data_IF_042090996337
#
_entry.id   IF_042090996337
#
_cell.length_a   1.000
_cell.length_b   1.000
_cell.length_c   1.000
_cell.angle_alpha   90.00
_cell.angle_beta   90.00
_cell.angle_gamma   90.00
#
_symmetry.space_group_name_H-M   'P 1'
#
loop_
_entity.id
_entity.type
_entity.pdbx_description
1 polymer ?
#
# COMPACT_ATOMS: atom_id res chain seq x y z
N UNK A 1 -3.65 22.58 -5.53
CA UNK A 1 -5.27 23.38 -5.47
C UNK A 1 -5.64 21.74 -6.30
N UNK A 2 -7.06 21.66 -5.51
CA UNK A 2 -7.98 20.47 -6.35
C UNK A 2 -8.21 20.45 -7.87
N UNK A 3 -8.06 19.50 -8.98
CA UNK A 3 -8.18 19.34 -10.38
C UNK A 3 -9.71 20.51 -10.28
N UNK A 4 -10.47 20.07 -9.87
CA UNK A 4 -12.05 21.38 -9.96
C UNK A 4 -11.07 23.03 -10.31
N UNK A 5 -10.41 23.26 -9.25
CA UNK A 5 -9.98 24.46 -8.44
C UNK A 5 -10.38 25.11 -7.39
N UNK A 6 -11.75 24.63 -6.69
CA UNK A 6 -12.41 24.33 -5.72
C UNK A 6 -11.85 24.81 -4.43
N UNK A 7 -10.91 24.28 -4.11
CA UNK A 7 -10.02 23.52 -2.90
C UNK A 7 -8.46 24.16 -3.39
N UNK A 8 -8.67 25.14 -2.32
CA UNK A 8 -6.78 25.85 -2.52
C UNK A 8 -6.08 25.80 -1.37
N UNK A 9 -4.76 25.61 -1.15
CA UNK A 9 -4.25 25.49 -0.08
C UNK A 9 -3.38 26.29 -0.25
N UNK A 10 -3.06 27.27 0.61
CA UNK A 10 -1.37 28.36 0.55
C UNK A 10 -0.77 28.20 1.97
N UNK A 11 0.33 28.37 1.91
CA UNK A 11 1.24 28.81 3.27
C UNK A 11 2.05 29.94 3.00
N UNK A 12 1.79 31.01 4.02
CA UNK A 12 2.69 32.23 3.90
C UNK A 12 4.14 31.75 5.20
N UNK A 13 5.70 31.81 4.82
CA UNK A 13 6.18 31.11 5.38
C UNK A 13 6.51 31.85 6.76
N UNK A 14 6.32 31.01 7.79
CA UNK A 14 6.72 31.50 9.08
C UNK A 14 5.04 32.16 9.91
N UNK A 15 4.24 31.75 9.36
CA UNK A 15 3.02 31.82 9.57
C UNK A 15 1.91 30.39 9.81
N UNK A 16 1.10 30.67 8.93
CA UNK A 16 -0.38 29.77 8.78
C UNK A 16 -0.83 28.98 7.80
N UNK A 17 -1.43 28.10 7.70
CA UNK A 17 -2.22 27.45 6.64
C UNK A 17 -3.17 28.29 6.25
N UNK A 18 -3.56 28.89 4.83
CA UNK A 18 -4.80 29.54 4.54
C UNK A 18 -5.33 27.91 3.40
N UNK A 19 -6.51 27.83 3.65
CA UNK A 19 -7.81 27.11 3.18
C UNK A 19 -8.45 27.82 2.18
N UNK A 20 -9.11 27.80 1.07
CA UNK A 20 -10.19 28.08 0.27
C UNK A 20 -11.17 27.04 -0.61
N UNK A 21 -12.44 26.60 -0.08
CA UNK A 21 -13.49 26.15 -0.65
C UNK A 21 -14.38 26.45 -1.57
N UNK A 22 -14.34 27.49 -2.32
CA UNK A 22 -14.81 28.69 -2.88
C UNK A 22 -14.12 29.11 -3.99
N UNK A 23 -12.96 28.82 -4.63
CA UNK A 23 -12.22 29.34 -5.67
C UNK A 23 -11.19 30.39 -5.44
N UNK A 24 -11.08 30.39 -4.05
CA UNK A 24 -10.02 31.73 -3.63
C UNK A 24 -11.18 32.86 -3.61
N UNK A 25 -12.44 32.56 -3.65
CA UNK A 25 -13.36 33.90 -2.93
C UNK A 25 -12.92 34.75 -1.65
N UNK A 26 -12.97 33.41 -0.27
CA UNK A 26 -12.33 33.41 0.63
C UNK A 26 -11.38 32.68 0.76
N UNK A 27 -10.93 32.84 2.34
CA UNK A 27 -9.91 32.39 2.64
C UNK A 27 -9.98 32.04 4.20
N UNK A 28 -10.19 30.86 4.76
CA UNK A 28 -9.81 30.09 6.12
C UNK A 28 -8.83 29.88 6.47
N UNK A 29 -8.01 30.35 8.17
CA UNK A 29 -7.03 30.65 8.75
C UNK A 29 -7.27 29.56 9.44
N UNK A 30 -5.79 28.46 9.27
CA UNK A 30 -5.90 27.35 10.03
C UNK A 30 -4.97 26.93 10.79
N UNK A 31 -4.49 26.96 12.40
CA UNK A 31 -4.07 26.45 13.31
C UNK A 31 -3.04 28.00 13.96
N UNK A 32 -2.30 27.87 14.89
CA UNK A 32 -1.66 28.12 15.87
C UNK A 32 -0.19 28.65 14.07
N UNK A 33 0.39 30.05 14.62
CA UNK A 33 1.89 30.54 13.24
C UNK A 33 2.91 28.99 14.11
N UNK A 34 3.07 28.42 12.22
CA UNK A 34 4.35 27.53 12.45
C UNK A 34 5.41 27.72 11.12
N UNK A 35 6.38 27.13 11.01
CA UNK A 35 7.29 27.85 9.66
C UNK A 35 7.11 26.95 9.28
N UNK A 36 5.58 26.61 7.53
CA UNK A 36 5.32 25.82 7.26
C UNK A 36 6.36 26.32 5.95
N UNK A 37 6.71 25.24 4.95
CA UNK A 37 7.43 24.70 3.82
C UNK A 37 7.15 24.56 2.19
N UNK A 38 6.06 23.40 2.96
CA UNK A 38 5.80 22.63 1.63
C UNK A 38 4.11 22.53 2.21
N UNK A 39 3.14 22.41 0.90
CA UNK A 39 2.43 21.82 0.94
C UNK A 39 1.81 21.04 -0.31
N UNK A 40 0.75 20.03 -0.18
CA UNK A 40 0.12 19.27 -1.16
C UNK A 40 -1.30 18.61 -0.80
N UNK A 41 -1.86 18.63 -2.06
CA UNK A 41 -3.52 18.47 -2.13
C UNK A 41 -3.57 17.06 -3.27
N UNK A 42 -4.96 16.58 -2.52
CA UNK A 42 -5.00 15.34 -4.01
C UNK A 42 -6.00 16.27 -4.54
N UNK A 43 -6.33 15.08 -5.95
CA UNK A 43 -7.05 15.97 -7.45
C UNK A 43 -8.57 16.20 -6.63
N UNK A 44 -9.15 15.66 -5.68
CA UNK A 44 -10.48 15.96 -5.12
C UNK A 44 -10.24 17.12 -4.28
N UNK A 45 -9.40 17.31 -3.34
CA UNK A 45 -8.92 18.43 -2.42
C UNK A 45 -9.12 18.11 -1.09
N UNK A 46 -9.85 16.84 -1.02
CA UNK A 46 -10.15 16.07 0.10
C UNK A 46 -8.49 16.19 1.36
N UNK A 47 -7.62 15.48 0.85
CA UNK A 47 -6.63 15.21 1.34
C UNK A 47 -6.09 16.26 1.27
N UNK A 48 -5.43 17.08 2.59
CA UNK A 48 -4.59 18.15 2.01
C UNK A 48 -3.25 17.91 3.64
N UNK A 49 -2.26 18.46 3.12
CA UNK A 49 -0.63 18.33 3.39
C UNK A 49 -0.18 19.47 3.67
N UNK A 50 0.24 19.70 4.75
CA UNK A 50 1.14 20.72 5.26
C UNK A 50 2.64 20.19 5.82
N UNK A 51 3.70 20.45 5.61
CA UNK A 51 5.08 20.42 6.33
C UNK A 51 5.51 21.47 7.18
N UNK A 52 6.06 21.32 8.19
CA UNK A 52 6.98 22.44 9.06
C UNK A 52 8.33 22.00 8.81
N UNK A 53 9.24 23.49 9.25
CA UNK A 53 10.84 22.89 9.83
C UNK A 53 11.32 21.83 10.75
N UNK A 54 10.22 21.76 11.68
CA UNK A 54 10.82 20.74 12.64
C UNK A 54 10.63 19.36 12.52
N UNK A 55 9.86 18.77 11.15
CA UNK A 55 9.75 17.51 10.50
C UNK A 55 8.30 16.84 11.05
N UNK A 56 7.36 17.50 11.23
CA UNK A 56 5.82 17.59 11.64
C UNK A 56 5.60 17.49 9.85
N UNK A 57 4.46 16.39 9.82
CA UNK A 57 3.74 16.67 8.96
C UNK A 57 2.24 17.10 9.53
N UNK A 58 1.45 17.63 8.45
CA UNK A 58 0.24 18.28 9.25
C UNK A 58 -1.04 17.66 7.98
N UNK A 59 -1.62 16.55 8.14
CA UNK A 59 -2.90 15.59 7.72
C UNK A 59 -4.64 16.38 7.96
N UNK A 60 -5.14 16.67 6.59
CA UNK A 60 -6.56 16.69 6.65
C UNK A 60 -7.22 16.09 5.79
N UNK A 61 -8.09 14.90 5.98
CA UNK A 61 -8.39 14.21 5.46
C UNK A 61 -9.95 14.55 4.90
N UNK A 62 -10.53 15.94 5.41
CA UNK A 62 -12.18 15.71 5.58
C UNK A 62 -12.11 17.77 4.47
N UNK A 63 -10.85 17.84 3.64
CA UNK A 63 -11.00 19.14 2.85
C UNK A 63 -10.82 20.57 3.40
N UNK A 64 -9.82 20.12 4.80
CA UNK A 64 -9.26 21.25 5.64
C UNK A 64 -10.22 21.51 6.57
N UNK A 65 -10.83 21.16 7.02
CA UNK A 65 -11.61 21.00 7.87
C UNK A 65 -11.28 20.71 9.75
N UNK A 66 -10.52 19.62 9.69
CA UNK A 66 -10.11 18.83 10.98
C UNK A 66 -8.44 18.45 10.57
N UNK A 67 -7.64 18.71 11.25
CA UNK A 67 -5.76 18.50 10.78
C UNK A 67 -5.07 17.98 12.23
N UNK A 68 -4.69 16.53 11.53
CA UNK A 68 -3.76 16.16 12.33
C UNK A 68 -2.06 16.01 12.20
N UNK A 69 -1.29 16.46 12.89
CA UNK A 69 0.05 16.32 13.13
C UNK A 69 0.68 15.08 13.94
N UNK A 70 1.94 14.42 12.87
CA UNK A 70 2.38 13.38 12.56
C UNK A 70 4.19 13.90 12.52
N UNK A 71 4.64 13.22 13.84
CA UNK A 71 6.45 13.19 13.40
C UNK A 71 7.03 12.17 12.00
N UNK A 72 7.77 12.90 11.35
CA UNK A 72 8.27 12.11 10.26
C UNK A 72 9.78 11.89 10.89
N UNK A 73 10.55 13.15 11.50
CA UNK A 73 12.03 12.86 11.51
C UNK A 73 12.28 13.78 12.75
N UNK A 74 12.80 13.36 13.62
CA UNK A 74 12.87 14.04 14.97
C UNK A 74 14.27 15.11 15.34
N UNK A 75 14.67 15.24 13.91
CA UNK A 75 16.73 15.91 13.77
C UNK A 75 16.60 16.76 12.98
N UNK A 76 15.95 16.85 11.80
CA UNK A 76 16.24 18.42 10.98
C UNK A 76 15.24 18.55 9.90
N UNK A 77 15.46 19.62 9.65
CA UNK A 77 14.65 20.67 8.84
C UNK A 77 14.64 20.76 7.38
N UNK A 78 14.05 20.18 6.48
CA UNK A 78 13.38 21.22 5.10
C UNK A 78 13.02 19.69 4.95
N UNK A 79 11.92 19.96 4.22
CA UNK A 79 10.52 18.52 3.85
C UNK A 79 9.66 19.02 3.08
N UNK A 80 9.58 18.36 1.63
CA UNK A 80 8.64 19.07 0.40
C UNK A 80 7.63 17.84 0.90
N UNK A 81 6.54 17.83 0.29
CA UNK A 81 6.19 16.87 0.42
C UNK A 81 4.92 17.06 -1.13
N UNK A 82 4.34 15.83 -1.34
CA UNK A 82 3.66 15.32 -2.77
C UNK A 82 2.79 14.52 -2.20
N UNK A 83 1.71 14.11 -3.14
CA UNK A 83 0.35 13.04 -3.15
C UNK A 83 0.23 13.14 -4.57
N UNK A 84 -0.24 11.58 -4.57
CA UNK A 84 -0.51 11.38 -5.78
C UNK A 84 -1.95 11.62 -6.17
N UNK A 85 -2.56 11.95 -7.33
CA UNK A 85 -3.86 12.39 -7.58
C UNK A 85 -5.09 12.04 -6.99
N UNK A 86 -5.26 10.59 -6.77
CA UNK A 86 -5.96 9.64 -5.75
C UNK A 86 -5.57 9.93 -4.45
N UNK A 87 -4.97 10.53 -3.72
CA UNK A 87 -4.54 10.84 -2.21
C UNK A 87 -3.49 9.00 -2.12
N UNK A 88 -3.35 8.21 -3.19
CA UNK A 88 -3.23 6.66 -2.15
C UNK A 88 -1.92 6.76 -2.05
N UNK A 89 -0.41 7.64 -2.62
CA UNK A 89 0.61 7.68 -2.23
C UNK A 89 1.22 9.05 -1.64
N UNK A 90 2.18 9.56 -0.53
CA UNK A 90 2.69 10.23 -0.47
C UNK A 90 4.30 10.87 -0.01
N UNK A 91 4.36 11.30 -0.98
CA UNK A 91 6.12 11.40 -0.79
C UNK A 91 6.72 12.80 0.26
N UNK A 92 7.35 12.41 1.00
CA UNK A 92 8.08 13.60 1.66
C UNK A 92 9.38 13.70 1.57
N UNK A 93 10.45 14.72 2.00
CA UNK A 93 12.06 14.50 1.75
C UNK A 93 12.07 15.14 2.79
N UNK A 94 13.43 13.69 3.56
CA UNK A 94 13.95 15.55 4.73
C UNK A 94 15.44 15.46 4.43
N UNK A 95 15.88 16.44 4.53
CA UNK A 95 17.64 16.76 4.16
C UNK A 95 18.42 16.20 5.30
N UNK A 96 19.39 15.46 4.15
CA UNK A 96 20.28 15.05 4.86
C UNK A 96 19.96 13.20 5.15
N UNK A 97 19.02 13.16 4.82
CA UNK A 97 18.40 11.75 5.45
C UNK A 97 17.44 10.75 4.08
N UNK A 98 16.88 11.64 3.54
CA UNK A 98 16.27 10.91 1.96
C UNK A 98 14.50 11.09 1.83
N UNK A 99 14.30 10.32 1.14
CA UNK A 99 12.97 9.83 0.79
C UNK A 99 12.09 9.53 1.56
N UNK A 100 11.00 9.62 2.11
CA UNK A 100 9.54 8.66 2.82
C UNK A 100 8.79 8.56 1.77
N UNK A 101 8.47 7.26 1.88
CA UNK A 101 7.35 7.11 1.11
C UNK A 101 5.62 6.45 1.55
N UNK A 102 4.84 6.80 1.94
CA UNK A 102 3.78 6.17 2.64
C UNK A 102 2.62 5.47 1.47
N UNK A 103 1.84 4.28 1.87
CA UNK A 103 0.64 3.95 0.94
C UNK A 103 -0.18 3.67 2.14
N UNK A 104 -0.76 4.42 1.95
CA UNK A 104 -2.48 4.72 1.96
C UNK A 104 -2.30 6.08 3.81
N UNK A 105 -3.44 6.22 3.67
CA UNK A 105 -3.85 7.59 4.45
C UNK A 105 -3.56 7.52 6.00
N UNK A 106 -2.76 6.03 6.16
CA UNK A 106 -2.59 5.83 7.89
C UNK A 106 -0.73 5.66 7.97
N UNK A 107 -0.73 7.07 8.33
CA UNK A 107 0.52 7.40 8.51
C UNK A 107 1.93 6.58 8.32
N UNK A 108 2.85 6.58 7.64
CA UNK A 108 3.92 6.38 7.92
C UNK A 108 4.69 5.27 9.07
N UNK A 109 4.63 3.79 8.61
CA UNK A 109 4.95 2.85 9.08
C UNK A 109 6.24 2.61 8.56
N UNK A 110 7.49 2.73 8.26
CA UNK A 110 8.69 2.54 7.96
C UNK A 110 9.16 3.60 7.00
N UNK A 111 10.67 3.40 6.85
CA UNK A 111 11.77 3.67 6.16
C UNK A 111 11.82 3.27 5.07
N UNK A 112 11.08 3.58 3.77
CA UNK A 112 11.47 3.28 2.39
C UNK A 112 12.61 3.58 1.92
N UNK A 113 13.24 2.74 2.60
CA UNK A 113 15.35 2.70 1.89
C UNK A 113 15.21 2.42 0.37
N UNK A 114 14.86 3.19 0.08
CA UNK A 114 15.41 3.26 -1.56
C UNK A 114 16.72 2.79 -2.12
N UNK A 115 17.31 2.75 -1.21
CA UNK A 115 19.09 1.81 -0.97
C UNK A 115 18.86 0.29 -1.50
N UNK A 116 17.49 0.18 -1.19
CA UNK A 116 17.56 -1.75 -1.26
C UNK A 116 16.30 -2.65 -2.58
N UNK A 117 15.67 -1.08 -3.06
CA UNK A 117 14.60 -1.14 -3.51
C UNK A 117 13.43 -1.67 -2.98
N UNK A 118 12.19 -2.39 -3.74
CA UNK A 118 10.83 -2.52 -3.07
C UNK A 118 10.78 -3.69 -2.52
N UNK A 119 11.28 -4.24 -1.30
CA UNK A 119 11.32 -5.11 -0.62
C UNK A 119 9.62 -5.98 -0.60
N UNK A 120 9.52 -7.05 -1.23
CA UNK A 120 8.39 -7.54 -1.40
C UNK A 120 7.47 -7.82 -0.35
N UNK A 121 5.87 -7.60 0.05
CA UNK A 121 5.79 -7.33 1.23
C UNK A 121 5.55 -9.32 1.19
N UNK A 122 5.72 -9.79 2.27
CA UNK A 122 5.45 -10.97 2.69
C UNK A 122 4.67 -11.48 3.81
N UNK A 123 4.15 -13.03 3.51
CA UNK A 123 2.77 -13.16 5.00
C UNK A 123 3.19 -14.92 5.03
N UNK A 124 3.27 -15.65 5.77
CA UNK A 124 3.88 -16.77 6.25
C UNK A 124 3.03 -17.63 7.09
N UNK A 125 2.93 -19.02 7.18
CA UNK A 125 2.22 -19.58 8.09
C UNK A 125 2.73 -21.25 7.99
N UNK A 126 2.61 -21.60 8.88
CA UNK A 126 3.14 -23.25 8.91
C UNK A 126 2.39 -23.79 8.17
N UNK A 127 0.91 -24.29 8.28
CA UNK A 127 -0.47 -24.81 7.27
C UNK A 127 -1.31 -24.20 7.72
N UNK A 128 -2.41 -24.24 6.75
CA UNK A 128 -3.36 -23.72 6.66
C UNK A 128 -4.55 -24.68 5.69
N UNK A 129 -5.69 -25.46 5.92
CA UNK A 129 -6.60 -25.82 5.00
C UNK A 129 -7.74 -24.67 4.29
N UNK A 130 -7.68 -23.43 4.77
CA UNK A 130 -8.13 -22.06 4.34
C UNK A 130 -7.51 -20.74 4.34
N UNK A 131 -6.35 -20.92 3.53
CA UNK A 131 -5.12 -19.92 3.67
C UNK A 131 -5.66 -18.29 3.86
N UNK A 132 -5.53 -17.70 4.69
CA UNK A 132 -5.46 -16.45 4.54
C UNK A 132 -4.90 -14.94 4.26
N UNK A 133 -5.13 -15.09 2.82
CA UNK A 133 -4.51 -13.76 2.03
C UNK A 133 -4.51 -12.42 2.25
N UNK A 134 -4.29 -11.25 2.52
CA UNK A 134 -4.89 -9.91 2.24
C UNK A 134 -4.20 -9.31 1.18
N UNK A 135 -4.76 -8.97 -0.08
CA UNK A 135 -3.88 -8.61 -1.35
C UNK A 135 -3.12 -7.49 -1.21
N UNK A 136 -4.20 -6.58 0.01
CA UNK A 136 -2.63 -5.34 -0.20
C UNK A 136 -1.69 -5.34 0.75
N UNK A 137 -1.61 -6.41 1.44
CA UNK A 137 -0.92 -6.51 2.36
C UNK A 137 0.41 -7.61 2.16
N UNK A 138 -0.12 -8.32 0.58
CA UNK A 138 0.93 -9.35 0.46
C UNK A 138 1.12 -10.06 -1.14
N UNK A 139 2.55 -9.73 -1.18
CA UNK A 139 2.92 -10.00 -2.68
C UNK A 139 3.69 -11.28 -2.34
N UNK A 140 3.99 -11.72 -1.53
CA UNK A 140 4.34 -13.68 -1.45
C UNK A 140 4.04 -14.14 -0.31
N UNK A 141 2.75 -14.90 -0.65
CA UNK A 141 2.27 -16.16 0.63
C UNK A 141 2.95 -17.42 0.59
N UNK A 142 3.45 -17.56 2.10
CA UNK A 142 4.08 -18.80 1.90
C UNK A 142 3.54 -19.79 3.08
N UNK A 143 3.52 -20.96 2.90
CA UNK A 143 2.99 -22.05 3.73
C UNK A 143 4.85 -23.03 3.69
N UNK A 144 4.67 -22.96 5.03
CA UNK A 144 6.51 -23.78 5.21
C UNK A 144 5.97 -25.10 5.57
N UNK A 145 4.91 -25.91 5.83
CA UNK A 145 4.83 -26.98 6.26
C UNK A 145 3.60 -27.63 6.27
N UNK A 146 3.11 -27.75 5.22
CA UNK A 146 1.55 -27.60 4.56
C UNK A 146 0.84 -29.34 5.21
N UNK A 147 0.28 -29.55 6.47
CA UNK A 147 -0.06 -30.54 6.85
C UNK A 147 -1.61 -30.85 7.09
N UNK A 148 -2.84 -30.56 6.19
CA UNK A 148 -3.87 -30.59 5.67
C UNK A 148 -4.05 -30.37 4.24
N UNK A 149 -5.06 -30.83 3.91
CA UNK A 149 -5.24 -30.31 2.44
C UNK A 149 -6.06 -29.12 2.65
N UNK A 150 -5.80 -28.23 1.24
CA UNK A 150 -5.84 -27.12 1.47
C UNK A 150 -7.45 -27.08 0.32
N UNK A 151 -8.51 -26.56 1.37
CA UNK A 151 -10.26 -26.69 0.69
C UNK A 151 -10.95 -25.41 -0.02
N UNK A 152 -9.67 -24.57 0.29
CA UNK A 152 -9.89 -23.15 -0.77
C UNK A 152 -8.83 -21.90 -0.31
N UNK A 153 -8.46 -21.45 -1.54
CA UNK A 153 -7.61 -20.21 -1.54
C UNK A 153 -8.23 -19.22 -1.12
N UNK A 154 -9.93 -19.01 -2.20
CA UNK A 154 -10.78 -18.12 -2.21
C UNK A 154 -11.24 -17.89 -0.99
N UNK A 155 -11.75 -18.42 0.06
CA UNK A 155 -12.58 -18.58 1.25
C UNK A 155 -12.35 -17.32 2.47
N UNK A 156 -10.84 -17.10 2.11
CA UNK A 156 -9.97 -16.03 3.17
C UNK A 156 -9.21 -14.96 2.39
N UNK A 157 -9.44 -14.82 0.78
CA UNK A 157 -8.92 -14.18 -0.10
C UNK A 157 -9.59 -12.84 0.43
N UNK A 158 -9.04 -11.70 0.99
CA UNK A 158 -9.32 -10.42 1.03
C UNK A 158 -8.52 -9.37 0.29
N UNK A 159 -9.29 -7.86 0.51
CA UNK A 159 -8.45 -7.19 -0.19
C UNK A 159 -8.80 -6.30 -1.32
N UNK A 160 -8.22 -5.38 -2.04
CA UNK A 160 -8.67 -4.71 -3.08
C UNK A 160 -7.37 -5.14 -3.81
N UNK A 161 -7.66 -6.22 -4.84
CA UNK A 161 -6.66 -6.28 -5.99
C UNK A 161 -6.97 -5.55 -7.41
N UNK A 162 -5.95 -5.30 -7.92
CA UNK A 162 -5.40 -4.07 -8.66
C UNK A 162 -5.26 -4.98 -10.37
N UNK A 163 -5.39 -4.32 -11.41
CA UNK A 163 -5.00 -4.91 -12.68
C UNK A 163 -3.76 -4.91 -12.42
N UNK A 164 -3.06 -5.80 -12.91
CA UNK A 164 -1.43 -6.34 -13.26
C UNK A 164 -0.91 -6.72 -11.71
N UNK A 165 -1.64 -6.70 -11.01
CA UNK A 165 -0.78 -7.07 -9.99
C UNK A 165 -0.63 -8.46 -9.30
N UNK A 166 0.44 -8.87 -8.71
CA UNK A 166 1.46 -9.91 -8.69
C UNK A 166 1.46 -10.67 -7.14
N UNK A 167 1.03 -11.82 -7.42
CA UNK A 167 1.11 -12.79 -6.11
C UNK A 167 2.05 -14.00 -6.35
N UNK A 168 3.02 -14.37 -5.50
CA UNK A 168 3.40 -15.25 -5.34
C UNK A 168 2.79 -16.53 -4.26
N UNK A 169 2.27 -17.44 -4.64
CA UNK A 169 2.00 -18.48 -3.33
C UNK A 169 2.99 -19.17 -3.58
N UNK A 170 3.74 -20.08 -2.21
CA UNK A 170 4.71 -20.82 -2.13
C UNK A 170 4.25 -21.91 -1.54
N UNK A 171 4.37 -23.08 -1.27
CA UNK A 171 3.69 -23.90 -0.49
C UNK A 171 4.76 -25.54 -0.28
N UNK A 172 5.39 -25.23 0.35
CA UNK A 172 6.29 -26.53 1.03
C UNK A 172 5.23 -28.00 2.11
N UNK A 173 4.99 -28.97 1.75
CA UNK A 173 4.22 -29.85 2.50
C UNK A 173 4.95 -30.26 3.74
N UNK A 174 4.99 -31.09 4.99
CA UNK A 174 4.95 -31.72 5.55
C UNK A 174 5.80 -33.23 5.40
N UNK A 175 6.07 -33.42 3.55
CA UNK A 175 6.87 -34.93 3.17
C UNK A 175 5.42 -35.73 3.34
N UNK A 176 3.96 -35.01 3.12
CA UNK A 176 2.70 -35.80 2.71
C UNK A 176 2.48 -34.87 1.71
N UNK A 177 2.11 -35.53 0.54
CA UNK A 177 1.67 -34.94 -0.45
C UNK A 177 0.03 -34.16 -0.77
N UNK A 178 -0.49 -33.29 -0.30
CA UNK A 178 -1.58 -32.66 -0.36
C UNK A 178 -2.61 -32.01 -1.62
N UNK A 179 -3.74 -32.40 -1.49
CA UNK A 179 -4.70 -32.06 -2.05
C UNK A 179 -5.08 -30.11 -2.04
N UNK A 180 -4.64 -29.87 -3.26
CA UNK A 180 -5.01 -28.51 -3.62
C UNK A 180 -6.32 -27.84 -4.24
N UNK A 181 -7.08 -26.70 -3.57
CA UNK A 181 -8.36 -26.26 -3.98
C UNK A 181 -8.18 -24.98 -4.09
N UNK A 182 -7.97 -24.23 -5.13
CA UNK A 182 -8.06 -23.24 -4.98
C UNK A 182 -9.14 -22.20 -5.34
N UNK A 183 -10.36 -22.45 -5.85
CA UNK A 183 -11.77 -21.93 -5.69
C UNK A 183 -11.61 -20.69 -6.87
N UNK A 184 -12.91 -19.90 -6.94
CA UNK A 184 -13.08 -19.50 -7.69
C UNK A 184 -12.34 -18.30 -8.49
N UNK A 185 -11.92 -17.81 -7.55
CA UNK A 185 -10.75 -16.15 -7.65
C UNK A 185 -9.89 -16.62 -8.23
N UNK A 186 -9.23 -18.15 -8.56
CA UNK A 186 -8.27 -18.01 -8.96
C UNK A 186 -8.57 -19.25 -10.42
N UNK A 187 -7.56 -18.91 -11.37
CA UNK A 187 -7.96 -19.11 -12.98
C UNK A 187 -6.72 -19.95 -13.35
N UNK A 188 -6.80 -21.18 -14.07
CA UNK A 188 -5.68 -21.58 -15.01
C UNK A 188 -5.62 -20.74 -16.51
N UNK A 189 -4.81 -20.42 -16.78
CA UNK A 189 -4.62 -19.41 -17.93
C UNK A 189 -3.05 -20.02 -18.62
N UNK A 190 -1.99 -19.33 -18.46
CA UNK A 190 -0.44 -19.19 -18.80
C UNK A 190 0.16 -20.66 -18.04
N UNK A 191 -0.76 -21.04 -17.15
CA UNK A 191 -0.30 -22.34 -16.63
C UNK A 191 -1.83 -23.04 -15.61
N UNK A 192 -1.38 -24.58 -15.62
CA UNK A 192 -2.48 -24.54 -14.97
C UNK A 192 -2.35 -24.86 -13.56
N UNK A 193 -3.37 -24.57 -12.78
CA UNK A 193 -3.42 -24.82 -11.25
C UNK A 193 -2.99 -25.75 -11.09
N UNK A 194 -2.23 -26.22 -9.76
CA UNK A 194 -1.90 -27.06 -9.21
C UNK A 194 -2.74 -27.63 -8.36
N UNK A 195 -3.52 -29.12 -8.20
CA UNK A 195 -4.10 -29.70 -7.39
C UNK A 195 -3.59 -30.43 -6.58
N UNK A 196 -1.84 -30.81 -6.46
CA UNK A 196 -1.39 -31.78 -5.30
C UNK A 196 0.03 -30.87 -4.99
N UNK A 197 0.28 -31.07 -4.09
CA UNK A 197 1.89 -30.52 -3.91
C UNK A 197 2.78 -32.12 -3.72
N UNK A 198 3.89 -31.59 -4.29
CA UNK A 198 4.75 -32.94 -4.14
C UNK A 198 5.92 -33.12 -2.73
N UNK A 199 5.87 -33.80 -1.86
CA UNK A 199 6.40 -34.41 -0.90
C UNK A 199 7.64 -33.50 -0.56
N UNK A 200 7.90 -32.82 0.37
CA UNK A 200 8.96 -32.33 0.71
C UNK A 200 9.83 -31.90 -0.31
N UNK A 201 8.76 -30.93 -1.25
CA UNK A 201 9.28 -29.82 -2.36
C UNK A 201 8.27 -28.53 -2.36
N UNK A 202 9.31 -27.61 -2.40
CA UNK A 202 8.52 -26.10 -2.67
C UNK A 202 8.46 -26.38 -3.77
N UNK A 203 6.59 -26.21 -3.96
CA UNK A 203 5.77 -25.49 -4.94
C UNK A 203 5.47 -23.93 -5.11
N UNK A 204 5.90 -23.51 -6.41
CA UNK A 204 5.90 -21.89 -6.70
C UNK A 204 4.79 -21.80 -7.76
N UNK A 205 3.93 -20.98 -7.53
CA UNK A 205 2.06 -20.49 -8.47
C UNK A 205 2.57 -18.94 -8.12
N UNK A 206 2.35 -18.75 -9.74
CA UNK A 206 2.91 -17.10 -9.91
C UNK A 206 1.59 -16.55 -10.59
N UNK A 207 0.89 -15.76 -9.89
CA UNK A 207 -0.63 -15.28 -10.68
C UNK A 207 -0.39 -13.83 -11.28
N UNK A 208 -1.62 -13.13 -12.17
CA UNK A 208 -1.35 -11.83 -12.59
C UNK A 208 -2.96 -11.51 -11.92
N UNK A 209 -3.46 -10.22 -11.44
CA UNK A 209 -4.45 -10.50 -11.11
C UNK A 209 -5.19 -9.37 -12.69
N UNK A 210 -6.24 -10.22 -12.94
CA UNK A 210 -6.83 -9.82 -13.91
C UNK A 210 -7.96 -8.94 -13.68
N UNK A 211 -8.78 -7.53 -13.63
CA UNK A 211 -9.41 -6.99 -13.55
C UNK A 211 -10.97 -7.43 -14.50
N UNK A 212 -10.74 -7.88 -15.21
CA UNK A 212 -11.51 -7.97 -16.78
C UNK A 212 -12.62 -8.95 -16.19
N UNK A 213 -11.59 -10.44 -15.62
CA UNK A 213 -12.43 -11.25 -15.65
C UNK A 213 -12.41 -11.41 -13.57
N UNK A 214 -11.99 -10.73 -13.18
CA UNK A 214 -11.97 -10.47 -11.79
C UNK A 214 -11.20 -11.95 -11.15
N UNK A 215 -10.19 -12.43 -11.84
CA UNK A 215 -9.37 -13.53 -11.16
C UNK A 215 -8.02 -13.57 -11.36
N UNK A 216 -7.35 -14.26 -9.74
CA UNK A 216 -5.82 -14.07 -10.24
C UNK A 216 -5.52 -15.43 -11.63
N UNK A 217 -5.11 -14.97 -12.68
CA UNK A 217 -4.95 -15.56 -13.36
C UNK A 217 -2.99 -16.62 -13.24
N UNK A 218 -3.32 -17.78 -12.90
CA UNK A 218 -2.09 -18.02 -13.30
C UNK A 218 -0.90 -17.86 -14.10
N UNK A 219 -0.19 -18.09 -14.30
CA UNK A 219 0.97 -17.81 -15.80
C UNK A 219 1.93 -18.93 -15.18
N UNK A 220 2.01 -19.38 -13.97
CA UNK A 220 3.89 -19.87 -14.13
C UNK A 220 3.42 -21.16 -12.99
N UNK A 221 3.68 -22.43 -12.72
CA UNK A 221 3.71 -22.97 -12.05
C UNK A 221 5.47 -23.87 -11.83
N UNK A 222 5.98 -23.88 -10.63
CA UNK A 222 7.30 -24.41 -10.94
C UNK A 222 7.27 -25.16 -9.42
N UNK A 223 8.14 -26.46 -9.12
CA UNK A 223 8.54 -27.07 -8.00
C UNK A 223 10.00 -27.06 -7.37
N UNK A 224 10.87 -27.22 -6.49
CA UNK A 224 12.34 -27.78 -6.63
C UNK A 224 12.13 -29.14 -7.09
N UNK A 225 13.52 -28.85 -7.80
CA UNK A 225 14.49 -30.35 -8.82
C UNK A 225 14.37 -31.46 -7.95
#
# INVERSE_FOLDING_TARGET
MSSSGQYQLAIVYGTTIYISSNYGQTWTVIGAPDYFISVAMSASGQIQLAVNTTGLIYVSLDFGLTWNSYMIHPSSSATFVCISPDGSTIYTSVDSVGIYRSFSTKIFRGRANITNGLIPRTNTVASSATPTINVDLTDIFTITALATDITSFTTNLTGTAYNGQRLTVRILDNGVARSITWGTSFASRGATLPITTVPSKYLYVNFIYNSTTSTWDCILVAQEA
#
